data_IF_493698282171
#
_entry.id   IF_493698282171
#
_cell.length_a   1.000
_cell.length_b   1.000
_cell.length_c   1.000
_cell.angle_alpha   90.00
_cell.angle_beta   90.00
_cell.angle_gamma   90.00
#
_symmetry.space_group_name_H-M   'P 1'
#
loop_
_entity.id
_entity.type
_entity.pdbx_description
1 polymer ?
#
# COMPACT_ATOMS: atom_id res chain seq x y z
N UNK A 1 -67.53 3.09 0.03
CA UNK A 1 -65.95 3.83 -1.07
C UNK A 1 -64.39 2.38 -0.51
N UNK A 2 -64.15 2.53 -1.15
CA UNK A 2 -63.06 1.78 -1.03
C UNK A 2 -61.83 2.83 -1.91
N UNK A 3 -60.98 3.47 -1.58
CA UNK A 3 -59.95 4.24 -2.30
C UNK A 3 -58.68 3.23 -2.38
N UNK A 4 -58.41 2.64 -3.38
CA UNK A 4 -57.22 2.31 -3.67
C UNK A 4 -56.20 3.12 -3.88
N UNK A 5 -54.76 3.21 -3.41
CA UNK A 5 -54.15 4.37 -3.37
C UNK A 5 -52.94 3.26 -4.23
N UNK A 6 -52.44 3.58 -5.79
CA UNK A 6 -51.65 2.68 -6.22
C UNK A 6 -50.00 3.36 -6.11
N UNK A 7 -49.41 3.04 -5.01
CA UNK A 7 -48.54 3.59 -4.92
C UNK A 7 -47.20 3.04 -6.49
N UNK A 8 -46.67 3.87 -7.31
CA UNK A 8 -45.61 3.75 -8.01
C UNK A 8 -44.33 3.87 -7.42
N UNK A 9 -44.02 2.75 -7.76
CA UNK A 9 -41.96 2.75 -6.86
C UNK A 9 -41.28 2.86 -8.13
N UNK A 10 -41.11 4.21 -7.97
CA UNK A 10 -39.58 4.61 -8.88
C UNK A 10 -38.43 3.92 -8.64
N UNK A 11 -38.14 3.05 -9.42
CA UNK A 11 -37.03 2.55 -9.49
C UNK A 11 -36.05 3.51 -9.95
N UNK A 12 -35.23 3.81 -9.04
CA UNK A 12 -33.79 4.48 -9.65
C UNK A 12 -32.96 3.76 -9.83
N UNK A 13 -32.83 2.95 -11.04
CA UNK A 13 -31.59 2.82 -11.58
C UNK A 13 -30.21 3.49 -11.50
N UNK A 14 -29.57 3.29 -10.54
CA UNK A 14 -28.07 4.25 -10.00
C UNK A 14 -27.25 3.33 -11.53
N UNK A 15 -26.89 4.15 -12.34
CA UNK A 15 -25.81 3.92 -13.28
C UNK A 15 -24.29 3.00 -12.64
N UNK A 16 -24.86 1.64 -12.31
CA UNK A 16 -23.22 0.92 -12.46
C UNK A 16 -22.73 1.12 -13.58
N UNK A 17 -21.32 2.17 -13.15
CA UNK A 17 -20.35 2.48 -13.56
C UNK A 17 -19.92 0.93 -14.10
N UNK A 18 -19.35 0.52 -14.90
CA UNK A 18 -18.25 -1.06 -15.38
C UNK A 18 -16.96 -0.72 -14.10
N UNK A 19 -17.28 -1.56 -13.33
CA UNK A 19 -15.75 -1.52 -12.43
C UNK A 19 -14.64 -1.93 -13.63
N UNK A 20 -14.09 -1.71 -14.09
CA UNK A 20 -13.03 -1.97 -15.36
C UNK A 20 -12.09 -2.55 -14.45
N UNK A 21 -12.03 -4.00 -14.45
CA UNK A 21 -11.08 -4.53 -13.86
C UNK A 21 -10.05 -4.31 -14.98
N UNK A 22 -8.78 -3.63 -15.14
CA UNK A 22 -7.96 -3.12 -15.69
C UNK A 22 -6.52 -3.96 -15.91
N UNK A 23 -6.82 -5.25 -15.99
CA UNK A 23 -5.80 -6.31 -15.36
C UNK A 23 -5.67 -6.87 -16.93
N UNK A 24 -6.64 -6.15 -17.92
CA UNK A 24 -6.22 -6.35 -19.61
C UNK A 24 -4.66 -6.03 -19.81
N UNK A 25 -4.47 -5.17 -19.39
CA UNK A 25 -2.81 -4.80 -18.92
C UNK A 25 -1.82 -4.95 -18.35
N UNK A 26 -1.73 -6.65 -17.49
CA UNK A 26 -0.71 -6.52 -16.52
C UNK A 26 0.85 -5.97 -16.58
N UNK A 27 0.54 -5.20 -15.43
CA UNK A 27 2.34 -4.48 -15.62
C UNK A 27 3.18 -5.40 -15.89
N UNK A 28 4.24 -5.52 -16.93
CA UNK A 28 5.88 -5.82 -16.75
C UNK A 28 6.28 -5.42 -15.11
N UNK A 29 6.55 -7.10 -14.97
CA UNK A 29 7.12 -6.45 -13.43
C UNK A 29 8.96 -7.00 -13.77
N UNK A 30 9.58 -6.55 -13.10
CA UNK A 30 11.13 -6.89 -12.92
C UNK A 30 11.53 -7.76 -12.07
N UNK A 31 12.27 -8.64 -12.46
CA UNK A 31 12.52 -9.80 -11.57
C UNK A 31 14.10 -9.66 -10.75
N UNK A 32 14.45 -10.22 -9.84
CA UNK A 32 15.79 -10.41 -9.23
C UNK A 32 17.33 -10.31 -10.22
N UNK A 33 16.81 -11.67 -11.20
CA UNK A 33 17.59 -12.14 -12.34
C UNK A 33 17.91 -11.05 -13.71
N UNK A 34 17.18 -9.72 -13.85
CA UNK A 34 17.37 -8.74 -14.49
C UNK A 34 15.97 -9.01 -15.28
N UNK A 35 15.34 -10.16 -15.42
CA UNK A 35 14.52 -10.54 -16.51
C UNK A 35 12.77 -9.67 -16.48
N UNK A 36 12.54 -9.50 -17.35
CA UNK A 36 10.94 -8.64 -17.30
C UNK A 36 10.05 -9.22 -17.68
N UNK A 37 8.91 -9.19 -17.83
CA UNK A 37 7.69 -9.53 -18.23
C UNK A 37 6.59 -9.61 -17.56
N UNK A 38 5.21 -9.96 -18.05
CA UNK A 38 3.87 -9.28 -17.09
C UNK A 38 3.71 -10.48 -16.28
N UNK A 39 2.39 -10.05 -15.10
CA UNK A 39 2.79 -10.33 -13.97
C UNK A 39 1.29 -11.36 -14.22
N UNK A 40 0.88 -12.52 -14.14
CA UNK A 40 -0.20 -13.26 -14.11
C UNK A 40 -1.38 -12.33 -13.45
N UNK A 41 -2.60 -11.96 -14.55
CA UNK A 41 -4.18 -11.10 -13.75
C UNK A 41 -4.39 -12.44 -12.98
N UNK A 42 -4.10 -13.61 -12.55
CA UNK A 42 -4.84 -14.37 -12.15
C UNK A 42 -4.48 -14.04 -10.33
N UNK A 43 -3.07 -14.17 -10.48
CA UNK A 43 -2.11 -13.57 -9.43
C UNK A 43 -2.08 -12.65 -8.89
N UNK A 44 -2.15 -11.81 -9.14
CA UNK A 44 -2.95 -10.33 -8.80
C UNK A 44 -4.19 -10.02 -8.58
N UNK A 45 -5.39 -10.72 -8.90
CA UNK A 45 -6.68 -10.78 -8.21
C UNK A 45 -6.02 -11.51 -7.10
N UNK A 46 -5.70 -13.33 -6.82
CA UNK A 46 -5.30 -13.59 -5.80
C UNK A 46 -4.43 -12.63 -4.55
N UNK A 47 -3.77 -12.04 -5.01
CA UNK A 47 -3.03 -11.29 -4.03
C UNK A 47 -3.71 -10.16 -3.61
N UNK A 48 -4.49 -9.43 -4.71
CA UNK A 48 -5.69 -8.29 -3.96
C UNK A 48 -6.52 -9.16 -3.17
N UNK A 49 -7.34 -9.96 -3.30
CA UNK A 49 -8.16 -10.63 -2.25
C UNK A 49 -7.48 -11.22 -1.11
N UNK A 50 -6.47 -11.35 -0.84
CA UNK A 50 -5.53 -11.86 0.31
C UNK A 50 -5.08 -10.54 1.00
N UNK A 51 -5.05 -8.97 0.75
CA UNK A 51 -5.36 -7.98 1.54
C UNK A 51 -5.99 -7.29 1.96
N UNK A 52 -5.91 -6.57 3.04
CA UNK A 52 -6.69 -5.58 3.19
C UNK A 52 -6.51 -4.20 3.19
N UNK A 53 -5.23 -3.93 2.66
CA UNK A 53 -4.89 -2.65 2.39
C UNK A 53 -4.85 -2.95 1.14
N UNK A 54 -4.62 -1.24 0.21
CA UNK A 54 -4.52 -1.36 -0.90
C UNK A 54 -3.42 -2.02 -1.91
N UNK A 55 -3.62 -2.33 -3.11
CA UNK A 55 -3.10 -3.34 -4.42
C UNK A 55 -3.15 -2.30 -5.25
N UNK A 56 -2.08 -1.22 -5.76
CA UNK A 56 -1.68 0.14 -6.98
C UNK A 56 -1.61 -0.32 -7.82
N UNK A 57 -1.78 -0.23 -9.13
CA UNK A 57 -0.90 -0.18 -10.22
C UNK A 57 -1.00 0.96 -10.90
N UNK A 58 0.19 1.28 -11.80
CA UNK A 58 0.19 2.18 -12.90
C UNK A 58 -1.16 2.32 -13.26
N UNK A 59 -1.91 3.68 -13.10
CA UNK A 59 -2.99 4.46 -13.33
C UNK A 59 -4.10 4.52 -12.26
N UNK A 60 -4.08 3.96 -11.70
CA UNK A 60 -5.17 3.69 -10.32
C UNK A 60 -4.60 4.53 -9.86
N UNK A 61 -5.69 5.50 -8.96
CA UNK A 61 -5.73 6.77 -8.17
C UNK A 61 -4.94 5.90 -7.27
N UNK A 62 -4.30 7.58 -6.63
CA UNK A 62 -3.04 7.23 -5.58
C UNK A 62 -1.95 6.56 -5.78
N UNK A 63 -1.48 5.88 -7.05
CA UNK A 63 -0.52 5.09 -7.31
C UNK A 63 1.06 6.09 -7.55
N UNK A 64 0.27 7.28 -7.77
CA UNK A 64 1.31 8.24 -8.37
C UNK A 64 2.18 8.73 -7.24
N UNK A 65 1.17 9.40 -5.63
CA UNK A 65 1.82 9.53 -4.58
C UNK A 65 2.26 8.43 -3.64
N UNK A 66 1.55 7.18 -4.18
CA UNK A 66 2.74 6.18 -3.35
C UNK A 66 3.86 6.08 -3.63
N UNK A 67 4.22 6.06 -5.23
CA UNK A 67 5.29 5.35 -5.33
C UNK A 67 6.13 6.12 -5.07
N UNK A 68 5.96 7.89 -5.17
CA UNK A 68 7.11 8.60 -4.50
C UNK A 68 7.59 8.82 -3.51
N UNK A 69 9.04 9.29 -3.70
CA UNK A 69 10.18 9.43 -2.66
C UNK A 69 10.21 10.63 -1.95
N UNK A 70 10.84 11.56 -1.09
CA UNK A 70 11.17 12.86 -0.75
C UNK A 70 11.91 13.24 -1.80
N UNK A 71 13.08 12.64 -2.22
CA UNK A 71 13.91 13.13 -3.42
C UNK A 71 13.09 12.95 -4.60
N UNK A 72 12.74 13.92 -5.36
CA UNK A 72 12.11 14.14 -6.35
C UNK A 72 13.30 13.79 -7.81
N UNK A 73 14.42 13.86 -7.74
CA UNK A 73 14.94 13.96 -8.80
C UNK A 73 15.17 11.97 -8.74
N UNK A 74 14.28 11.20 -7.89
CA UNK A 74 14.40 10.05 -8.17
C UNK A 74 12.67 9.71 -8.64
N UNK A 75 12.49 9.64 -9.88
CA UNK A 75 11.03 9.07 -10.05
C UNK A 75 11.37 7.77 -10.38
N UNK A 76 11.18 6.96 -9.54
CA UNK A 76 10.50 5.33 -10.42
C UNK A 76 9.79 4.60 -10.61
N UNK A 77 9.31 3.76 -11.32
CA UNK A 77 7.69 3.55 -11.31
C UNK A 77 7.25 1.44 -11.18
N UNK A 78 7.59 1.46 -9.57
CA UNK A 78 7.23 0.28 -9.63
C UNK A 78 6.21 -0.61 -10.27
N UNK A 79 5.79 -1.76 -10.80
CA UNK A 79 4.96 -2.74 -11.20
C UNK A 79 3.28 -2.81 -10.33
N UNK A 80 3.65 -2.70 -9.29
CA UNK A 80 3.04 -2.49 -8.43
C UNK A 80 3.29 -2.12 -6.86
N UNK A 81 2.81 -1.59 -6.07
CA UNK A 81 2.41 -0.91 -5.02
C UNK A 81 1.35 -1.57 -3.74
N UNK A 82 1.85 -2.18 -2.60
CA UNK A 82 1.33 -2.31 -1.69
C UNK A 82 1.15 -1.57 -0.28
N UNK A 83 0.09 -1.06 0.38
CA UNK A 83 0.44 -0.55 1.30
C UNK A 83 -0.59 -0.98 2.51
N UNK A 84 0.05 -1.73 3.09
CA UNK A 84 -0.46 -2.80 3.77
C UNK A 84 -0.65 -2.21 5.28
N UNK A 85 -2.01 -2.80 5.74
CA UNK A 85 -2.53 -2.09 6.79
C UNK A 85 -2.17 -2.69 7.88
N UNK A 86 -1.61 -4.14 7.85
CA UNK A 86 -1.75 -5.62 9.10
C UNK A 86 -0.31 -6.03 8.53
N UNK A 87 0.65 -6.60 9.46
CA UNK A 87 1.47 -7.32 9.73
C UNK A 87 1.62 -8.73 8.49
N UNK A 88 0.00 -9.19 8.78
CA UNK A 88 -0.31 -10.29 7.72
C UNK A 88 -0.32 -9.82 6.11
N UNK A 89 -1.08 -8.66 6.05
CA UNK A 89 -0.11 -6.95 4.34
C UNK A 89 1.04 -7.75 3.81
N UNK A 90 2.28 -7.06 4.99
CA UNK A 90 3.61 -7.41 4.67
C UNK A 90 3.93 -8.89 4.73
N UNK A 91 3.88 -9.92 5.18
CA UNK A 91 4.10 -11.27 5.14
C UNK A 91 3.66 -11.85 3.66
N UNK A 92 2.53 -11.48 3.35
CA UNK A 92 1.47 -11.48 2.07
C UNK A 92 2.52 -10.95 0.58
N UNK A 93 2.91 -9.98 1.22
CA UNK A 93 3.58 -8.88 0.09
C UNK A 93 4.72 -9.33 -0.50
N UNK A 94 5.86 -9.72 1.00
CA UNK A 94 6.93 -10.63 0.64
C UNK A 94 7.15 -11.84 0.18
N UNK A 95 5.91 -12.73 0.73
CA UNK A 95 6.06 -13.83 -0.11
C UNK A 95 5.29 -13.97 -1.68
N UNK A 96 4.68 -13.03 -1.62
CA UNK A 96 4.80 -13.00 -3.50
C UNK A 96 5.49 -12.52 -4.14
N UNK A 97 6.47 -11.41 -3.81
CA UNK A 97 7.76 -11.11 -4.21
C UNK A 97 8.65 -12.32 -4.51
N UNK A 98 9.22 -12.74 -3.31
CA UNK A 98 10.12 -14.22 -3.17
C UNK A 98 9.51 -15.16 -4.41
N UNK A 99 7.81 -15.66 -4.25
CA UNK A 99 7.67 -16.43 -4.97
C UNK A 99 7.62 -16.21 -6.62
N UNK A 100 7.58 -15.28 -6.79
CA UNK A 100 7.50 -14.96 -8.26
C UNK A 100 8.78 -13.80 -8.49
N UNK A 101 9.89 -13.89 -7.70
CA UNK A 101 11.09 -13.80 -8.23
C UNK A 101 11.87 -11.97 -8.16
N UNK A 102 10.61 -11.17 -7.53
CA UNK A 102 10.18 -9.45 -8.08
C UNK A 102 10.98 -9.37 -6.96
N UNK A 103 12.05 -7.98 -7.62
CA UNK A 103 12.54 -6.90 -7.40
C UNK A 103 11.92 -6.10 -6.05
N UNK A 104 12.29 -6.09 -5.01
CA UNK A 104 11.32 -5.09 -3.81
C UNK A 104 11.87 -4.20 -3.18
N UNK A 105 11.32 -3.60 -3.22
CA UNK A 105 11.40 -2.12 -2.91
C UNK A 105 10.71 -1.55 -1.62
N UNK A 106 10.85 -1.29 0.10
CA UNK A 106 10.01 -1.25 1.45
C UNK A 106 10.45 0.33 1.26
N UNK A 107 9.23 1.09 1.23
CA UNK A 107 9.29 2.67 1.59
C UNK A 107 8.55 2.80 3.16
N UNK A 108 8.57 3.61 3.78
CA UNK A 108 8.27 4.13 5.28
C UNK A 108 8.01 6.05 4.96
N UNK A 109 8.76 6.41 5.21
CA UNK A 109 8.79 8.22 4.89
C UNK A 109 9.25 8.52 3.85
N UNK A 110 10.34 7.48 2.96
CA UNK A 110 10.79 7.68 1.96
C UNK A 110 11.96 8.48 1.73
N UNK A 111 12.56 8.54 3.06
CA UNK A 111 13.88 9.29 3.33
C UNK A 111 15.06 8.92 2.59
N UNK A 112 15.11 7.53 2.17
CA UNK A 112 16.33 7.48 1.30
C UNK A 112 16.92 7.89 0.31
N UNK A 113 18.15 8.67 0.82
CA UNK A 113 18.68 9.46 -0.12
C UNK A 113 19.42 8.71 -1.37
N UNK A 114 19.45 7.43 -1.16
CA UNK A 114 20.35 6.59 -2.96
C UNK A 114 18.86 6.01 -3.31
N UNK A 115 17.59 5.90 -3.29
CA UNK A 115 16.43 5.64 -3.95
C UNK A 115 16.02 4.56 -3.64
N UNK A 116 16.74 3.66 -2.86
CA UNK A 116 16.59 2.29 -2.20
C UNK A 116 15.18 2.35 -2.09
N UNK A 117 14.33 2.87 -1.10
CA UNK A 117 12.82 3.00 -1.09
C UNK A 117 11.88 2.59 -1.83
N UNK A 118 12.39 2.66 -3.43
CA UNK A 118 11.58 2.63 -4.56
C UNK A 118 12.22 1.65 -5.70
N UNK A 119 11.46 1.47 -7.04
CA UNK A 119 11.77 0.79 -7.87
C UNK A 119 11.17 0.34 -8.42
N UNK A 120 11.96 0.20 -10.02
CA UNK A 120 11.29 0.33 -11.30
C UNK A 120 10.75 -1.06 -11.67
N UNK A 121 9.74 -1.34 -12.44
CA UNK A 121 9.09 -2.17 -12.49
C UNK A 121 8.88 -3.69 -11.33
N UNK A 122 9.34 -3.21 -10.43
CA UNK A 122 9.31 -4.40 -9.21
C UNK A 122 8.18 -4.27 -8.10
N UNK A 123 8.05 -4.77 -7.37
CA UNK A 123 7.31 -4.51 -5.90
C UNK A 123 7.99 -3.57 -5.00
N UNK A 124 6.85 -2.45 -5.08
CA UNK A 124 7.11 -1.21 -3.69
C UNK A 124 5.90 -1.72 -2.58
N UNK A 125 6.97 -2.41 -1.35
CA UNK A 125 5.88 -1.72 -0.07
C UNK A 125 6.08 -1.02 0.78
N UNK A 126 5.01 0.01 0.49
CA UNK A 126 4.60 1.43 1.17
C UNK A 126 4.30 0.89 2.91
N UNK A 127 5.04 1.39 3.20
CA UNK A 127 4.35 1.24 5.12
C UNK A 127 3.79 2.05 5.50
N UNK A 128 3.54 3.11 4.45
CA UNK A 128 2.56 4.67 5.25
C UNK A 128 1.89 4.48 5.97
N UNK A 129 0.61 3.59 5.64
CA UNK A 129 -0.58 3.08 6.31
C UNK A 129 -0.80 2.05 8.11
N UNK A 130 0.92 1.50 8.04
CA UNK A 130 1.20 0.45 9.50
C UNK A 130 1.46 1.55 10.37
N UNK A 131 0.97 2.65 11.14
CA UNK A 131 1.12 3.34 11.96
C UNK A 131 0.47 2.68 13.30
N UNK A 132 1.24 3.13 14.53
CA UNK A 132 1.05 3.31 15.76
C UNK A 132 2.41 3.30 16.47
N UNK A 133 2.05 3.64 18.09
CA UNK A 133 3.33 3.74 18.98
C UNK A 133 2.82 3.40 19.83
N UNK A 134 3.42 2.46 20.68
CA UNK A 134 3.31 2.29 22.31
C UNK A 134 3.94 2.51 23.16
N UNK A 135 4.31 3.35 24.07
CA UNK A 135 5.17 3.42 25.21
C UNK A 135 5.22 2.45 25.96
N UNK A 136 5.98 2.01 27.03
CA UNK A 136 6.26 1.52 28.18
C UNK A 136 6.94 2.00 28.73
N UNK A 137 6.40 2.96 29.49
CA UNK A 137 7.00 3.90 30.51
C UNK A 137 8.14 3.28 31.53
N UNK A 138 7.38 1.80 32.18
CA UNK A 138 8.63 1.70 33.40
C UNK A 138 9.50 0.65 32.78
N UNK A 139 9.61 0.09 31.44
CA UNK A 139 10.92 -0.14 30.94
C UNK A 139 11.31 1.00 29.69
N UNK A 140 10.61 1.88 29.80
CA UNK A 140 11.48 3.10 28.66
C UNK A 140 11.56 2.43 27.27
N UNK A 141 11.00 1.40 26.89
CA UNK A 141 11.01 1.50 25.98
C UNK A 141 9.43 1.90 24.52
N UNK A 142 9.55 2.06 23.59
CA UNK A 142 8.65 2.47 22.81
C UNK A 142 8.81 1.24 21.25
N UNK A 143 7.39 0.53 21.12
CA UNK A 143 7.07 -0.13 20.75
C UNK A 143 6.43 0.79 18.94
N UNK A 144 7.03 0.99 18.00
CA UNK A 144 6.63 1.51 16.78
C UNK A 144 6.90 0.83 15.51
N UNK A 145 5.45 0.86 14.67
CA UNK A 145 5.30 0.62 13.58
C UNK A 145 6.14 1.15 12.67
N UNK A 146 6.38 0.54 11.56
CA UNK A 146 7.25 0.85 10.31
C UNK A 146 6.58 1.54 9.43
N UNK A 147 5.86 2.51 9.46
CA UNK A 147 5.59 3.58 8.58
C UNK A 147 4.72 4.37 9.62
N UNK A 148 5.16 4.73 10.77
CA UNK A 148 5.04 5.69 11.91
C UNK A 148 6.39 6.36 11.54
N UNK A 149 6.01 8.30 11.18
CA UNK A 149 7.17 9.45 11.19
C UNK A 149 7.78 9.62 12.82
N UNK A 150 9.11 9.95 12.66
CA UNK A 150 9.69 10.40 13.90
C UNK A 150 8.71 11.43 14.95
N UNK A 151 7.62 12.01 14.24
CA UNK A 151 7.28 13.33 14.88
C UNK A 151 6.35 12.23 15.47
N UNK A 152 5.82 10.90 15.13
CA UNK A 152 4.75 10.72 16.05
C UNK A 152 4.49 9.73 17.36
N UNK A 153 6.32 9.15 17.46
CA UNK A 153 6.78 8.65 18.22
C UNK A 153 7.05 9.93 18.95
N UNK A 154 7.88 11.54 18.92
CA UNK A 154 7.65 12.23 19.67
C UNK A 154 6.37 12.60 20.46
N UNK A 155 5.47 12.78 19.89
CA UNK A 155 4.28 13.70 19.99
C UNK A 155 4.01 12.08 21.30
N UNK A 156 3.99 11.20 21.06
CA UNK A 156 3.74 9.85 22.24
C UNK A 156 4.16 9.69 23.25
N UNK A 157 5.68 9.83 23.07
CA UNK A 157 6.51 9.69 23.65
C UNK A 157 6.92 11.07 24.81
N UNK A 158 6.77 12.26 24.60
CA UNK A 158 6.82 13.56 25.15
C UNK A 158 5.41 13.75 26.08
N UNK A 159 4.44 13.45 25.99
CA UNK A 159 3.38 13.43 26.70
C UNK A 159 3.43 12.52 27.78
N UNK A 160 4.67 11.71 28.02
CA UNK A 160 4.84 10.70 28.80
C UNK A 160 6.15 11.27 29.76
N UNK A 161 6.65 12.28 29.76
CA UNK A 161 7.89 13.03 29.98
C UNK A 161 9.19 12.15 29.18
N UNK A 162 8.99 11.33 28.28
CA UNK A 162 10.49 10.61 27.24
C UNK A 162 10.50 10.76 26.26
N UNK A 163 11.78 10.78 25.73
CA UNK A 163 12.08 11.65 24.62
C UNK A 163 13.29 10.73 23.92
N UNK A 164 13.34 10.10 22.71
CA UNK A 164 14.33 9.64 22.24
C UNK A 164 15.41 10.12 21.12
N UNK A 165 16.21 9.90 21.00
CA UNK A 165 17.47 10.57 20.09
C UNK A 165 17.50 9.53 18.27
N UNK A 166 17.23 10.26 17.54
CA UNK A 166 17.09 10.05 16.10
C UNK A 166 18.24 10.82 15.48
#
# INVERSE_FOLDING_TARGET
FVRHSLATAMAVALPTLPFRSSWADAPAATRLDGSSGPLDPSDLEQLRASLRGPLLLPGDAGYDTARRVRNLSIDRHPALVIQPTGVNDVRTAVDFARRRNLLLAVKCGGHSISGKSTCDGGLQLDLSQLRGVRVDVASRVAYVAGGCLLGELDHEAMGLGLVTTA
#
